data_IF_230864616107
#
_entry.id   IF_230864616107
#
_cell.length_a   1.000
_cell.length_b   1.000
_cell.length_c   1.000
_cell.angle_alpha   90.00
_cell.angle_beta   90.00
_cell.angle_gamma   90.00
#
_symmetry.space_group_name_H-M   'P 1'
#
loop_
_entity.id
_entity.type
_entity.pdbx_description
1 polymer ?
#
# COMPACT_ATOMS: atom_id res chain seq x y z
N UNK A 1 -0.73 4.34 11.74
CA UNK A 1 -2.48 4.04 11.53
C UNK A 1 -2.38 3.48 9.82
N UNK A 2 -2.02 4.25 8.72
CA UNK A 2 -2.11 3.61 7.11
C UNK A 2 -1.62 2.42 6.83
N UNK A 3 -0.82 2.02 8.05
CA UNK A 3 -0.29 0.48 7.46
C UNK A 3 -1.40 -0.65 7.88
N UNK A 4 -2.07 -0.32 8.91
CA UNK A 4 -2.68 -0.86 9.66
C UNK A 4 -4.05 -1.31 8.40
N UNK A 5 -4.39 0.45 8.52
CA UNK A 5 -5.54 0.12 6.81
C UNK A 5 -5.16 -0.79 5.87
N UNK A 6 -4.17 -0.46 5.41
CA UNK A 6 -3.50 -1.35 4.41
C UNK A 6 -3.70 -2.84 4.46
N UNK A 7 -3.41 -3.35 5.74
CA UNK A 7 -3.35 -4.32 5.68
C UNK A 7 -4.79 -5.27 5.92
N UNK A 8 -5.74 -4.17 7.00
CA UNK A 8 -7.28 -4.63 6.83
C UNK A 8 -7.51 -4.30 5.51
N UNK A 9 -7.43 -3.57 4.68
CA UNK A 9 -8.41 -3.70 3.20
C UNK A 9 -7.28 -5.08 2.22
N UNK A 10 -6.70 -5.09 2.54
CA UNK A 10 -5.56 -6.56 2.00
C UNK A 10 -6.33 -7.71 2.56
N UNK A 11 -6.62 -7.94 3.94
CA UNK A 11 -7.31 -9.16 4.08
C UNK A 11 -8.42 -9.29 3.79
N UNK A 12 -9.32 -8.04 3.61
CA UNK A 12 -10.98 -8.06 3.49
C UNK A 12 -11.37 -8.59 2.14
N UNK A 13 -10.48 -7.93 1.31
CA UNK A 13 -10.54 -8.33 -0.38
C UNK A 13 -10.44 -9.74 -0.36
N UNK A 14 -8.60 -10.27 0.07
CA UNK A 14 -8.28 -11.38 -0.14
C UNK A 14 -9.72 -12.51 0.50
N UNK A 15 -10.09 -12.54 1.62
CA UNK A 15 -11.03 -13.18 2.02
C UNK A 15 -12.17 -13.09 1.22
N UNK A 16 -12.62 -12.15 0.35
CA UNK A 16 -13.96 -11.59 -0.48
C UNK A 16 -13.73 -12.45 -1.58
N UNK A 17 -12.61 -12.38 -2.22
CA UNK A 17 -12.13 -13.04 -3.32
C UNK A 17 -12.45 -14.51 -3.29
N UNK A 18 -12.01 -15.48 -2.03
CA UNK A 18 -11.83 -16.40 -1.85
C UNK A 18 -13.49 -17.17 -1.60
N UNK A 19 -14.50 -16.77 -0.97
CA UNK A 19 -15.91 -16.44 -0.20
C UNK A 19 -15.97 -16.67 -2.14
N UNK A 20 -16.05 -15.77 -2.70
CA UNK A 20 -16.63 -15.63 -4.07
C UNK A 20 -16.16 -16.69 -5.26
N UNK A 21 -14.86 -17.18 -5.36
CA UNK A 21 -15.11 -18.27 -6.01
C UNK A 21 -15.13 -19.37 -5.33
N UNK A 22 -15.07 -20.02 -4.16
CA UNK A 22 -15.80 -20.83 -3.50
C UNK A 22 -17.37 -21.24 -4.10
N UNK A 23 -18.12 -20.12 -3.78
CA UNK A 23 -19.77 -19.74 -4.23
C UNK A 23 -19.83 -19.76 -5.83
N UNK A 24 -19.05 -19.22 -6.31
CA UNK A 24 -18.98 -19.74 -8.13
C UNK A 24 -18.93 -21.19 -8.41
N UNK A 25 -18.06 -21.63 -7.82
CA UNK A 25 -17.47 -23.37 -7.92
C UNK A 25 -18.67 -23.93 -7.27
N UNK A 26 -19.51 -23.57 -6.07
CA UNK A 26 -20.77 -24.10 -6.07
C UNK A 26 -21.90 -24.22 -7.04
N UNK A 27 -22.21 -22.92 -7.57
CA UNK A 27 -23.02 -22.40 -8.85
C UNK A 27 -22.77 -22.48 -10.26
N UNK A 28 -21.78 -23.47 -10.15
CA UNK A 28 -21.14 -23.89 -11.55
C UNK A 28 -22.02 -22.96 -12.62
N UNK A 29 -22.78 -23.05 -13.29
CA UNK A 29 -23.71 -22.57 -14.26
C UNK A 29 -23.86 -20.98 -13.99
N UNK A 30 -24.35 -20.34 -13.19
CA UNK A 30 -24.49 -19.13 -12.21
C UNK A 30 -23.37 -18.15 -12.83
N UNK A 31 -23.60 -17.26 -13.71
CA UNK A 31 -22.62 -16.28 -14.47
C UNK A 31 -22.60 -14.75 -13.57
N UNK A 32 -23.74 -14.86 -12.71
CA UNK A 32 -23.27 -14.08 -11.91
C UNK A 32 -21.95 -13.99 -10.67
N UNK A 33 -22.34 -15.61 -10.02
CA UNK A 33 -21.37 -15.55 -9.44
C UNK A 33 -19.53 -15.51 -10.11
N UNK A 34 -19.71 -16.00 -11.63
CA UNK A 34 -18.66 -15.61 -11.59
C UNK A 34 -18.09 -13.85 -11.97
N UNK A 35 -19.41 -13.59 -12.58
CA UNK A 35 -19.34 -12.40 -12.34
C UNK A 35 -18.85 -11.61 -11.20
N UNK A 36 -18.90 -11.44 -10.04
CA UNK A 36 -18.62 -11.16 -8.69
C UNK A 36 -17.57 -11.40 -8.42
N UNK A 37 -16.55 -12.88 -8.73
CA UNK A 37 -15.40 -13.37 -8.85
C UNK A 37 -14.20 -12.10 -9.70
N UNK A 38 -15.10 -11.76 -10.56
CA UNK A 38 -14.27 -11.13 -11.56
C UNK A 38 -13.99 -9.45 -10.79
N UNK A 39 -15.28 -8.64 -10.51
CA UNK A 39 -15.60 -7.62 -9.85
C UNK A 39 -14.15 -7.97 -8.86
N UNK A 40 -14.54 -8.55 -8.07
CA UNK A 40 -13.58 -9.05 -6.33
C UNK A 40 -12.18 -9.55 -6.59
N UNK A 41 -11.75 -9.64 -8.02
CA UNK A 41 -10.22 -9.99 -8.93
C UNK A 41 -9.89 -8.35 -9.24
N UNK A 42 -10.47 -7.71 -9.47
CA UNK A 42 -10.55 -6.24 -10.00
C UNK A 42 -10.14 -5.36 -8.46
N UNK A 43 -11.00 -5.74 -7.84
CA UNK A 43 -10.71 -5.05 -6.51
C UNK A 43 -9.11 -5.11 -6.15
N UNK A 44 -8.90 -6.66 -5.62
CA UNK A 44 -7.79 -6.98 -5.39
C UNK A 44 -6.38 -6.68 -6.04
N UNK A 45 -6.77 -6.32 -7.68
CA UNK A 45 -5.64 -5.97 -8.22
C UNK A 45 -5.35 -4.75 -7.55
N UNK A 46 -6.35 -3.84 -7.89
CA UNK A 46 -6.44 -1.97 -7.42
C UNK A 46 -6.15 -1.98 -6.17
N UNK A 47 -6.61 -2.56 -5.37
CA UNK A 47 -5.62 -2.90 -3.67
C UNK A 47 -3.82 -3.46 -4.09
N UNK A 48 -3.50 -3.97 -4.73
CA UNK A 48 -2.43 -4.22 -4.60
C UNK A 48 -1.71 -3.21 -5.30
N UNK A 49 -2.27 -3.05 -6.37
CA UNK A 49 -1.27 -1.42 -6.73
C UNK A 49 -1.53 0.16 -6.03
N UNK A 50 -2.90 0.21 -5.13
CA UNK A 50 -2.27 0.95 -4.18
C UNK A 50 -1.75 0.79 -3.15
N UNK A 51 -1.18 -0.36 -2.77
CA UNK A 51 -0.53 -0.52 -1.36
C UNK A 51 1.33 -0.06 -1.76
N UNK A 52 1.29 -0.46 -3.21
CA UNK A 52 2.51 -0.70 -3.61
C UNK A 52 3.34 1.06 -4.47
N UNK A 53 2.28 1.81 -4.09
CA UNK A 53 2.41 3.01 -4.40
C UNK A 53 3.65 3.48 -3.69
N UNK A 54 4.90 4.14 -3.93
CA UNK A 54 6.14 5.12 -3.01
C UNK A 54 5.54 5.63 -2.37
N UNK A 55 6.14 5.57 -1.22
CA UNK A 55 5.71 6.09 0.11
C UNK A 55 6.30 7.88 -0.74
N UNK A 56 5.57 8.83 -0.22
CA UNK A 56 6.33 10.10 -0.49
C UNK A 56 7.76 10.23 -0.01
N UNK A 57 8.77 10.23 -0.63
CA UNK A 57 9.96 10.49 -0.15
C UNK A 57 10.26 11.67 0.02
N UNK A 58 10.42 11.77 1.35
CA UNK A 58 9.61 13.75 1.73
C UNK A 58 10.43 14.82 1.58
N UNK A 59 9.58 15.82 0.84
CA UNK A 59 10.40 16.62 0.24
C UNK A 59 11.40 17.45 0.65
N UNK A 60 12.25 17.66 -0.06
CA UNK A 60 13.52 18.11 0.21
C UNK A 60 13.87 18.79 1.84
N UNK A 61 13.91 18.37 2.69
CA UNK A 61 14.05 18.73 4.27
C UNK A 61 15.78 19.54 4.02
N UNK A 62 15.09 21.21 3.98
CA UNK A 62 16.15 22.04 4.07
C UNK A 62 15.97 22.49 5.26
N UNK A 63 17.03 21.75 6.11
CA UNK A 63 17.39 22.62 7.32
C UNK A 63 18.62 23.24 7.29
N UNK A 64 18.55 24.38 7.87
CA UNK A 64 19.63 25.43 8.23
C UNK A 64 19.72 25.64 9.71
N UNK A 65 21.48 25.30 9.69
CA UNK A 65 21.79 24.78 11.46
C UNK A 65 21.76 27.11 11.85
N UNK A 66 21.41 27.50 12.63
CA UNK A 66 21.98 28.32 13.70
C UNK A 66 23.00 28.01 14.79
N UNK A 67 23.56 28.76 14.81
CA UNK A 67 24.95 28.74 15.66
C UNK A 67 25.60 27.70 16.17
N UNK A 68 26.01 27.09 14.86
CA UNK A 68 27.05 25.74 15.29
C UNK A 68 26.08 24.30 15.45
N UNK A 69 24.44 24.80 15.28
CA UNK A 69 23.89 23.35 15.70
C UNK A 69 24.24 22.66 15.17
N UNK A 70 23.88 20.95 15.28
CA UNK A 70 24.20 20.00 14.46
C UNK A 70 22.88 19.24 14.15
N UNK A 71 22.80 19.22 12.58
CA UNK A 71 21.48 18.94 11.85
C UNK A 71 21.76 17.03 12.41
N UNK A 72 20.49 16.95 12.66
CA UNK A 72 20.45 15.42 12.47
C UNK A 72 19.36 14.85 11.50
N UNK A 73 19.80 14.27 10.07
CA UNK A 73 18.64 13.78 9.52
C UNK A 73 17.98 12.77 9.82
N UNK A 74 17.16 11.70 9.94
CA UNK A 74 16.74 10.70 10.35
C UNK A 74 16.76 9.91 9.24
N UNK A 75 18.32 9.02 8.79
CA UNK A 75 18.18 7.88 8.19
C UNK A 75 19.04 8.44 7.02
N UNK A 76 20.33 9.37 7.06
CA UNK A 76 21.11 9.41 6.16
C UNK A 76 22.19 10.43 6.82
N UNK A 77 23.31 9.90 6.52
CA UNK A 77 25.10 10.53 7.09
C UNK A 77 25.04 11.83 6.27
N UNK A 78 24.90 13.43 7.15
CA UNK A 78 25.40 14.29 6.40
C UNK A 78 26.31 14.35 5.67
N UNK A 79 26.93 14.37 4.65
CA UNK A 79 28.45 14.86 4.35
C UNK A 79 28.79 16.25 4.41
N UNK A 80 29.36 16.61 5.22
CA UNK A 80 29.69 17.95 5.56
C UNK A 80 30.95 17.96 4.27
N UNK A 81 31.10 18.09 3.31
CA UNK A 81 32.15 18.78 2.32
C UNK A 81 33.02 19.69 3.03
N UNK A 82 34.40 19.57 2.49
CA UNK A 82 35.22 20.39 2.95
C UNK A 82 35.26 21.71 2.55
N UNK A 83 35.61 22.60 3.73
CA UNK A 83 35.70 24.27 3.51
C UNK A 83 36.61 24.50 2.55
#
# INVERSE_FOLDING_TARGET
>A
MRQLLFALVTALVTTGVGISVNVATDLESNWWAWVAVGVCTLAAAGVAWWTQRPAPTGGGQTAIAADHATIQQAGRDIIQGPR
#
